data_IF_779838198980
#
_entry.id   IF_779838198980
#
_cell.length_a   1.000
_cell.length_b   1.000
_cell.length_c   1.000
_cell.angle_alpha   90.00
_cell.angle_beta   90.00
_cell.angle_gamma   90.00
#
_symmetry.space_group_name_H-M   'P 1'
#
loop_
_entity.id
_entity.type
_entity.pdbx_description
1 polymer ?
#
# COMPACT_ATOMS: atom_id res chain seq x y z
N UNK A 1 11.76 -1.97 -8.11
CA UNK A 1 12.54 -3.00 -7.51
C UNK A 1 13.82 -2.99 -8.68
N UNK A 2 14.09 -2.47 -9.65
CA UNK A 2 15.49 -2.03 -9.97
C UNK A 2 16.24 -1.15 -8.99
N UNK A 3 15.63 0.22 -8.59
CA UNK A 3 16.08 1.44 -8.23
C UNK A 3 15.88 0.77 -6.42
N UNK A 4 15.72 -0.50 -5.95
CA UNK A 4 16.07 -0.70 -4.48
C UNK A 4 17.74 -1.53 -4.39
N UNK A 5 17.58 -2.41 -5.39
CA UNK A 5 18.78 -2.90 -6.13
C UNK A 5 20.16 -2.05 -6.35
N UNK A 6 19.96 -1.20 -7.24
CA UNK A 6 20.65 -0.14 -7.18
C UNK A 6 21.19 0.97 -5.92
N UNK A 7 20.26 1.12 -5.11
CA UNK A 7 20.09 1.58 -3.43
C UNK A 7 21.01 1.21 -2.85
N UNK A 8 20.16 -0.21 -2.10
CA UNK A 8 21.17 -0.77 -1.69
C UNK A 8 22.39 -1.25 -1.76
N UNK A 9 22.51 -1.53 -3.16
CA UNK A 9 23.93 -2.05 -3.29
C UNK A 9 25.13 -0.53 -3.63
N UNK A 10 24.60 0.42 -3.69
CA UNK A 10 25.50 1.52 -4.07
C UNK A 10 25.84 2.18 -2.19
N UNK A 11 24.23 2.73 -1.83
CA UNK A 11 24.57 3.41 -0.54
C UNK A 11 24.44 2.62 0.36
N UNK A 12 24.04 1.44 0.48
CA UNK A 12 24.42 0.07 1.95
C UNK A 12 25.50 -0.41 1.81
N UNK A 13 25.43 -1.41 0.86
CA UNK A 13 26.64 -2.26 0.97
C UNK A 13 27.61 -1.60 0.64
N UNK A 14 27.94 -0.87 -1.00
CA UNK A 14 29.26 -0.03 -0.72
C UNK A 14 29.59 0.28 0.40
N UNK A 15 28.85 1.34 0.63
CA UNK A 15 29.12 2.56 2.00
C UNK A 15 29.41 2.04 3.11
N UNK A 16 29.04 0.71 3.24
CA UNK A 16 29.93 -0.31 4.40
C UNK A 16 28.64 0.38 5.84
N UNK A 17 27.41 0.23 5.36
CA UNK A 17 26.29 0.30 6.83
C UNK A 17 26.22 -0.64 7.54
N UNK A 18 26.45 -1.73 6.79
CA UNK A 18 25.78 -3.13 7.13
C UNK A 18 26.69 -4.14 7.19
N UNK A 19 27.98 -3.54 6.86
CA UNK A 19 28.58 -5.09 6.57
C UNK A 19 29.31 -5.26 8.36
N UNK A 20 29.00 -4.66 9.20
CA UNK A 20 29.68 -4.81 10.41
C UNK A 20 28.63 -5.23 11.61
N UNK A 21 28.56 -6.42 12.56
CA UNK A 21 27.96 -7.00 13.56
C UNK A 21 27.63 -5.82 14.59
N UNK A 22 26.59 -5.69 15.18
CA UNK A 22 25.11 -6.57 14.51
C UNK A 22 24.52 -6.53 13.79
N UNK A 23 24.82 -5.45 12.79
CA UNK A 23 23.77 -5.42 11.54
C UNK A 23 23.38 -6.54 10.92
N UNK A 24 25.00 -6.93 10.42
CA UNK A 24 25.11 -7.95 9.43
C UNK A 24 24.14 -9.07 9.90
N UNK A 25 24.63 -9.83 10.91
CA UNK A 25 23.75 -10.64 11.64
C UNK A 25 22.54 -10.63 11.61
N UNK A 26 22.14 -9.53 12.59
CA UNK A 26 20.77 -9.16 12.37
C UNK A 26 19.77 -9.10 11.20
N UNK A 27 20.34 -8.76 9.80
CA UNK A 27 19.72 -8.25 8.37
C UNK A 27 19.52 -9.71 7.77
N UNK A 28 20.46 -10.60 7.79
CA UNK A 28 20.39 -11.83 7.66
C UNK A 28 19.84 -12.58 8.58
N UNK A 29 19.74 -12.62 9.41
CA UNK A 29 18.85 -13.53 10.51
C UNK A 29 17.03 -12.73 10.06
N UNK A 30 16.61 -12.35 9.71
CA UNK A 30 15.82 -11.16 9.45
C UNK A 30 15.24 -11.68 8.13
N UNK A 31 16.03 -12.06 7.09
CA UNK A 31 15.91 -12.23 5.64
C UNK A 31 15.45 -13.97 5.49
N UNK A 32 16.23 -14.86 6.89
CA UNK A 32 15.89 -15.80 6.70
C UNK A 32 14.93 -16.65 7.24
N UNK A 33 14.44 -16.15 8.81
CA UNK A 33 13.46 -16.14 8.93
C UNK A 33 11.82 -15.90 8.45
N UNK A 34 11.99 -14.63 7.60
CA UNK A 34 10.71 -14.41 6.67
C UNK A 34 10.92 -15.63 5.64
N UNK A 35 11.74 -15.97 4.95
CA UNK A 35 11.85 -17.08 3.92
C UNK A 35 11.86 -18.53 4.65
N UNK A 36 11.68 -18.95 6.20
CA UNK A 36 11.19 -20.05 6.86
C UNK A 36 9.68 -19.84 7.74
N UNK A 37 8.94 -18.77 8.16
CA UNK A 37 8.14 -18.31 7.93
C UNK A 37 6.71 -19.41 7.10
N UNK A 38 5.64 -19.77 7.94
CA UNK A 38 4.70 -20.27 7.06
C UNK A 38 3.77 -19.69 6.00
N UNK A 39 3.43 -19.86 4.70
CA UNK A 39 2.68 -19.34 3.71
C UNK A 39 1.68 -18.64 4.15
N UNK A 40 0.47 -19.27 4.80
CA UNK A 40 -0.28 -18.49 5.51
C UNK A 40 -0.38 -17.61 6.43
N UNK A 41 0.94 -17.74 7.01
CA UNK A 41 1.18 -16.58 8.36
C UNK A 41 1.51 -15.18 7.61
N UNK A 42 2.49 -15.24 6.68
CA UNK A 42 3.10 -13.92 5.45
C UNK A 42 1.80 -13.34 4.79
N UNK A 43 0.61 -14.31 4.16
CA UNK A 43 -0.45 -14.26 3.57
C UNK A 43 -1.45 -13.03 4.86
N UNK A 44 -1.77 -13.49 6.06
CA UNK A 44 -2.46 -13.11 6.80
C UNK A 44 -1.62 -11.74 7.75
N UNK A 45 -0.25 -11.71 7.84
CA UNK A 45 0.20 -10.38 7.90
C UNK A 45 0.53 -9.31 6.59
N UNK A 46 0.37 -9.53 5.40
CA UNK A 46 0.12 -8.94 4.20
C UNK A 46 -0.85 -8.01 4.49
N UNK A 47 -2.50 -8.97 4.65
CA UNK A 47 -3.95 -8.17 4.46
C UNK A 47 -3.62 -6.78 5.90
N UNK A 48 -3.07 -7.31 6.77
CA UNK A 48 -3.57 -5.90 7.88
C UNK A 48 -2.22 -5.63 7.49
N UNK A 49 -1.04 -5.96 7.02
CA UNK A 49 -0.03 -4.34 6.37
C UNK A 49 -0.31 -3.71 5.51
N UNK A 50 -0.64 -3.87 4.10
CA UNK A 50 -1.55 -2.81 2.84
C UNK A 50 -2.77 -2.23 3.87
N UNK A 51 -3.49 -2.99 4.90
CA UNK A 51 -4.90 -2.59 5.42
C UNK A 51 -4.26 -0.78 5.96
N UNK A 52 -3.44 -0.83 6.73
CA UNK A 52 -2.57 0.09 7.29
C UNK A 52 -2.27 1.16 6.73
N UNK A 53 -1.25 0.36 4.95
CA UNK A 53 -0.36 1.59 4.57
C UNK A 53 -1.55 2.53 3.55
N UNK A 54 -2.78 1.72 3.22
CA UNK A 54 -3.81 2.41 2.56
C UNK A 54 -4.85 3.38 3.69
N UNK A 55 -4.93 2.70 4.47
CA UNK A 55 -5.23 3.70 5.59
C UNK A 55 -4.67 4.77 5.81
N UNK A 56 -3.09 5.27 6.43
CA UNK A 56 -2.31 6.24 6.29
C UNK A 56 -2.27 6.91 4.90
N UNK A 57 -2.19 6.73 3.83
CA UNK A 57 -2.81 7.14 2.10
C UNK A 57 -4.19 8.10 2.64
N UNK A 58 -5.09 7.09 2.87
CA UNK A 58 -6.29 7.67 2.99
C UNK A 58 -6.64 9.03 3.95
N UNK A 59 -6.58 8.62 5.48
CA UNK A 59 -6.36 9.85 5.98
C UNK A 59 -5.42 11.14 6.05
N UNK A 60 -4.08 10.68 5.09
CA UNK A 60 -3.52 11.85 4.74
C UNK A 60 -4.07 12.80 3.35
N UNK A 61 -4.88 12.04 2.41
CA UNK A 61 -5.69 12.63 1.45
C UNK A 61 -7.00 13.46 2.27
N UNK A 62 -7.20 12.63 3.47
CA UNK A 62 -8.39 13.08 4.03
C UNK A 62 -8.39 14.43 4.52
N UNK A 63 -7.19 14.49 5.25
CA UNK A 63 -6.86 15.92 6.07
C UNK A 63 -6.46 16.62 5.12
N UNK A 64 -6.97 18.10 5.80
CA UNK A 64 -6.94 19.47 5.26
C UNK A 64 -5.45 20.58 5.84
N UNK A 65 -4.94 19.88 6.68
CA UNK A 65 -4.05 20.54 7.74
C UNK A 65 -2.77 19.69 7.55
N UNK A 66 -1.39 20.42 7.29
CA UNK A 66 -0.46 19.73 7.45
C UNK A 66 0.18 18.72 8.23
N UNK A 67 -0.37 19.62 9.68
CA UNK A 67 -0.13 18.41 10.75
C UNK A 67 -0.67 17.27 10.79
N UNK A 68 -2.33 17.36 10.08
CA UNK A 68 -3.36 16.25 10.44
C UNK A 68 -2.76 15.49 9.20
N UNK A 69 -2.04 15.66 8.09
CA UNK A 69 -1.03 15.15 6.86
C UNK A 69 -0.30 13.95 7.94
N UNK A 70 0.57 14.80 8.43
CA UNK A 70 2.15 14.08 8.91
C UNK A 70 0.80 13.09 9.92
N UNK A 71 0.54 13.41 11.05
CA UNK A 71 0.39 12.33 12.26
C UNK A 71 -0.92 11.36 11.56
N UNK A 72 -1.96 11.68 10.69
CA UNK A 72 -2.99 10.79 10.09
C UNK A 72 -2.18 9.43 9.21
N UNK A 73 -0.72 10.20 8.42
CA UNK A 73 -0.01 9.09 7.85
C UNK A 73 0.92 8.28 8.76
N UNK A 74 1.60 8.75 9.78
CA UNK A 74 2.41 8.50 10.51
C UNK A 74 2.10 7.31 11.38
N UNK A 75 1.28 7.80 12.40
CA UNK A 75 0.50 6.40 13.03
C UNK A 75 0.63 5.37 12.65
N UNK A 76 -0.37 5.13 11.41
CA UNK A 76 -1.03 4.01 10.66
C UNK A 76 0.44 3.08 10.23
N UNK A 77 1.53 3.90 9.53
CA UNK A 77 2.45 3.73 9.28
C UNK A 77 3.67 2.93 10.49
N UNK A 78 3.94 3.78 11.52
CA UNK A 78 4.58 3.14 12.57
C UNK A 78 3.65 1.98 13.34
N UNK A 79 2.71 1.86 13.52
CA UNK A 79 1.59 0.86 13.77
C UNK A 79 2.17 -0.41 12.61
N UNK A 80 2.10 -0.33 11.53
CA UNK A 80 2.12 -1.55 10.35
C UNK A 80 4.01 -2.19 11.26
N UNK A 81 4.57 -1.16 11.40
CA UNK A 81 5.96 -1.60 11.41
C UNK A 81 6.47 -1.99 12.73
N UNK A 82 5.46 -1.60 13.89
CA UNK A 82 6.01 -1.79 15.25
C UNK A 82 5.09 -3.18 15.10
N UNK A 83 4.44 -3.85 15.11
CA UNK A 83 3.91 -4.80 15.24
C UNK A 83 4.61 -6.02 14.70
N UNK A 84 5.38 -5.46 13.20
CA UNK A 84 6.01 -6.54 12.44
C UNK A 84 5.25 -7.37 11.09
N UNK A 85 3.80 -6.19 10.22
CA UNK A 85 3.17 -6.68 9.42
C UNK A 85 3.97 -6.70 7.88
N UNK A 86 3.75 -7.48 7.24
CA UNK A 86 4.36 -7.42 5.64
C UNK A 86 4.08 -6.86 4.58
N UNK A 87 4.74 -6.09 4.28
CA UNK A 87 4.69 -5.70 3.01
C UNK A 87 5.47 -5.98 1.39
N UNK A 88 5.03 -6.24 0.61
CA UNK A 88 5.84 -6.19 -0.48
C UNK A 88 6.55 -5.67 -1.14
N UNK A 89 6.95 -4.50 -1.14
CA UNK A 89 7.75 -3.35 -0.99
C UNK A 89 8.86 -3.10 -0.25
N UNK A 90 8.03 -3.28 0.97
CA UNK A 90 9.09 -3.36 2.33
C UNK A 90 9.93 -4.82 2.15
N UNK A 91 9.64 -5.99 1.87
CA UNK A 91 10.84 -7.00 1.97
C UNK A 91 11.31 -6.90 0.49
N UNK A 92 10.86 -5.92 -0.73
CA UNK A 92 11.87 -6.31 -1.64
C UNK A 92 12.83 -4.81 -1.15
N UNK A 93 13.33 -4.17 -0.28
CA UNK A 93 14.23 -3.93 0.59
C UNK A 93 14.74 -4.04 1.53
N UNK A 94 14.08 -5.01 2.28
CA UNK A 94 14.71 -5.86 3.79
C UNK A 94 15.38 -7.26 3.30
N UNK A 95 14.45 -7.68 2.51
CA UNK A 95 14.83 -9.25 2.10
C UNK A 95 15.91 -9.58 1.03
N UNK A 96 16.14 -8.64 0.40
CA UNK A 96 17.07 -8.61 -0.80
C UNK A 96 18.22 -7.84 -0.12
N UNK A 97 18.09 -7.01 0.68
CA UNK A 97 19.23 -6.67 1.47
C UNK A 97 20.03 -7.69 2.17
N UNK A 98 19.02 -8.40 2.94
CA UNK A 98 19.82 -10.15 3.85
C UNK A 98 20.34 -10.44 2.42
N UNK A 99 19.87 -11.16 1.61
CA UNK A 99 20.34 -12.23 0.49
C UNK A 99 21.71 -11.12 -0.35
N UNK A 100 21.95 -10.24 -0.03
CA UNK A 100 23.59 -9.21 -0.72
C UNK A 100 24.31 -9.76 0.32
N UNK A 101 23.64 -9.57 1.78
CA UNK A 101 24.62 -9.50 2.70
C UNK A 101 25.04 -10.87 2.74
N UNK A 102 24.18 -11.97 2.15
CA UNK A 102 24.82 -13.48 2.85
C UNK A 102 23.89 -14.55 3.32
N UNK A 103 22.55 -13.97 3.45
CA UNK A 103 21.61 -14.93 3.65
C UNK A 103 21.25 -16.11 2.85
N UNK A 104 20.96 -17.17 3.68
CA UNK A 104 20.80 -18.63 2.99
C UNK A 104 19.45 -18.66 2.29
N UNK A 105 19.13 -17.91 1.45
CA UNK A 105 18.11 -17.59 0.75
C UNK A 105 17.53 -17.74 -0.71
N UNK A 106 16.86 -18.64 -1.24
CA UNK A 106 17.33 -18.55 -2.51
C UNK A 106 16.23 -17.89 -3.46
N UNK A 107 16.31 -17.06 -4.54
CA UNK A 107 15.67 -16.66 -5.08
C UNK A 107 14.25 -17.30 -5.53
N UNK A 108 14.26 -18.25 -5.94
CA UNK A 108 13.08 -19.09 -6.07
C UNK A 108 12.08 -19.24 -5.08
N UNK A 109 12.96 -19.48 -3.51
CA UNK A 109 12.44 -19.58 -2.04
C UNK A 109 11.64 -18.29 -1.96
N UNK A 110 12.47 -16.85 -2.19
CA UNK A 110 11.44 -15.54 -1.68
C UNK A 110 10.39 -15.41 -3.11
N UNK A 111 10.37 -15.59 -4.03
CA UNK A 111 9.68 -15.47 -4.79
C UNK A 111 8.03 -16.19 -4.30
N UNK A 112 8.21 -17.19 -4.11
CA UNK A 112 7.33 -18.50 -3.69
C UNK A 112 6.79 -18.05 -2.94
N UNK A 113 7.82 -18.29 -1.32
CA UNK A 113 7.49 -18.25 0.11
C UNK A 113 6.92 -16.60 0.46
N UNK A 114 7.37 -15.88 0.20
CA UNK A 114 7.38 -14.97 0.51
C UNK A 114 7.19 -13.21 -0.26
N UNK A 115 7.00 -13.34 -1.43
CA UNK A 115 6.68 -12.44 -2.67
C UNK A 115 4.88 -12.65 -2.76
N UNK A 116 4.81 -13.68 -3.36
CA UNK A 116 3.56 -14.27 -3.91
C UNK A 116 2.12 -14.13 -2.41
N UNK A 117 2.65 -14.55 -1.36
CA UNK A 117 1.82 -14.45 -0.51
C UNK A 117 1.11 -13.40 0.28
N UNK A 118 2.59 -12.46 0.45
CA UNK A 118 2.79 -11.33 0.82
C UNK A 118 1.79 -10.15 -0.11
N UNK A 119 2.32 -10.51 -1.13
CA UNK A 119 1.75 -9.64 -2.63
C UNK A 119 -0.08 -9.88 -2.62
N UNK A 120 -0.51 -11.37 -2.33
CA UNK A 120 -1.92 -11.46 -2.28
C UNK A 120 -2.65 -11.20 -1.48
N UNK A 121 -1.81 -11.01 0.02
CA UNK A 121 -2.44 -10.71 1.28
C UNK A 121 -2.59 -9.29 0.76
N UNK A 122 -1.10 -8.05 0.53
CA UNK A 122 -1.22 -6.74 0.22
C UNK A 122 -2.92 -6.09 -0.41
N UNK A 123 -2.58 -6.83 -1.64
CA UNK A 123 -3.80 -6.54 -2.62
C UNK A 123 -5.23 -7.02 -1.90
N UNK A 124 -5.44 -7.76 -1.20
CA UNK A 124 -6.84 -8.01 -0.58
C UNK A 124 -6.86 -6.88 0.73
N UNK A 125 -6.11 -6.63 1.09
CA UNK A 125 -6.31 -5.67 2.28
C UNK A 125 -6.20 -4.60 1.88
N UNK A 126 -5.53 -4.01 0.80
CA UNK A 126 -6.04 -2.39 0.02
C UNK A 126 -7.21 -2.47 -0.41
N UNK A 127 -7.72 -3.34 -1.33
CA UNK A 127 -8.62 -3.46 -1.95
C UNK A 127 -10.34 -3.98 -1.24
N UNK A 128 -10.02 -4.71 -0.44
CA UNK A 128 -11.08 -5.33 0.55
C UNK A 128 -11.57 -3.81 1.57
N UNK A 129 -10.38 -3.26 2.28
CA UNK A 129 -10.77 -2.84 3.54
C UNK A 129 -10.60 -1.07 3.22
N UNK A 130 -10.02 -0.98 2.24
CA UNK A 130 -9.87 0.77 1.74
C UNK A 130 -11.02 1.04 0.29
N UNK A 131 -10.34 -0.06 -0.47
CA UNK A 131 -11.08 0.20 -2.21
C UNK A 131 -12.36 0.37 -1.68
N UNK A 132 -13.17 -1.05 -1.21
CA UNK A 132 -14.50 -1.50 -1.28
C UNK A 132 -15.29 -0.37 -0.44
N UNK A 133 -14.49 0.23 0.74
CA UNK A 133 -15.47 1.06 1.85
C UNK A 133 -15.38 2.58 1.09
N UNK A 134 -14.18 2.79 0.25
CA UNK A 134 -14.88 4.14 -0.45
C UNK A 134 -15.27 4.31 -1.57
N UNK A 135 -15.39 3.15 -2.23
CA UNK A 135 -16.60 2.59 -2.88
C UNK A 135 -17.72 2.74 -2.65
N UNK A 136 -18.17 1.89 -1.31
CA UNK A 136 -19.72 1.96 -0.66
C UNK A 136 -19.79 3.45 -0.80
N UNK A 137 -18.65 4.56 0.23
CA UNK A 137 -18.80 5.67 0.77
C UNK A 137 -19.40 6.88 -0.60
N UNK A 138 -19.16 6.70 -1.41
CA UNK A 138 -18.82 7.70 -2.53
C UNK A 138 -19.21 7.38 -4.12
N UNK A 139 -18.99 5.98 -4.63
CA UNK A 139 -19.59 5.54 -5.75
C UNK A 139 -21.84 5.44 -5.73
N UNK A 140 -21.72 4.96 -4.57
CA UNK A 140 -23.04 4.59 -4.11
C UNK A 140 -24.25 5.39 -4.37
N UNK A 141 -23.60 6.64 -3.50
CA UNK A 141 -24.50 7.43 -3.37
C UNK A 141 -24.14 8.67 -4.49
N UNK A 142 -23.11 8.61 -5.35
CA UNK A 142 -23.66 9.60 -6.83
C UNK A 142 -24.18 8.70 -7.87
N UNK A 143 -24.36 7.83 -7.62
CA UNK A 143 -25.95 6.64 -8.86
C UNK A 143 -26.53 6.75 -7.82
N UNK A 144 -26.99 6.79 -6.67
CA UNK A 144 -28.35 6.96 -6.40
C UNK A 144 -28.86 8.47 -6.46
N UNK A 145 -27.91 9.23 -6.55
CA UNK A 145 -28.29 11.18 -6.36
C UNK A 145 -28.88 11.36 -8.21
N UNK A 146 -27.81 10.54 -8.82
CA UNK A 146 -27.94 10.71 -10.37
C UNK A 146 -29.23 10.38 -10.76
N UNK A 147 -30.04 8.79 -10.49
CA UNK A 147 -30.98 7.72 -10.38
C UNK A 147 -32.54 8.95 -10.13
N UNK A 148 -32.26 9.54 -8.98
CA UNK A 148 -33.08 10.28 -7.97
C UNK A 148 -33.05 12.06 -9.00
N UNK A 149 -32.55 12.12 -9.33
CA UNK A 149 -32.30 13.17 -10.25
C UNK A 149 -33.16 13.12 -12.14
N UNK A 150 -32.52 12.24 -12.80
CA UNK A 150 -33.12 11.86 -13.29
C UNK A 150 -34.83 11.21 -13.49
N UNK A 151 -34.92 10.49 -12.36
CA UNK A 151 -36.38 10.02 -12.15
C UNK A 151 -37.27 11.19 -11.98
N UNK A 152 -37.22 12.54 -11.64
CA UNK A 152 -37.46 13.75 -11.27
C UNK A 152 -37.54 14.49 -12.34
N UNK A 153 -37.00 14.64 -13.66
CA UNK A 153 -36.89 15.52 -14.64
C UNK A 153 -38.56 15.06 -15.59
N UNK A 154 -38.65 15.91 -15.81
CA UNK A 154 -39.34 15.51 -17.06
C UNK A 154 -38.73 15.48 -18.66
N UNK A 155 -39.56 13.94 -18.92
CA UNK A 155 -38.40 13.90 -20.12
C UNK A 155 -38.21 14.38 -21.91
N UNK A 156 -38.18 15.67 -21.45
CA UNK A 156 -38.25 16.09 -22.86
C UNK A 156 -36.88 17.21 -22.59
N UNK A 157 -36.58 17.15 -21.45
CA UNK A 157 -35.42 18.43 -21.18
C UNK A 157 -34.00 18.07 -20.78
N UNK A 158 -33.94 16.69 -20.24
CA UNK A 158 -32.81 15.82 -20.07
C UNK A 158 -31.15 16.46 -20.71
N UNK A 159 -31.29 15.82 -22.09
CA UNK A 159 -30.22 16.40 -22.88
C UNK A 159 -29.60 17.85 -22.51
N UNK A 160 -30.16 18.77 -22.53
CA UNK A 160 -30.09 20.11 -22.16
C UNK A 160 -29.67 20.29 -20.69
N UNK A 161 -29.66 20.11 -19.89
CA UNK A 161 -30.10 20.20 -18.82
C UNK A 161 -28.07 19.44 -18.55
N UNK A 162 -28.20 18.25 -18.41
CA UNK A 162 -26.76 17.58 -18.58
C UNK A 162 -25.46 18.29 -19.33
N UNK A 163 -25.25 18.89 -20.17
CA UNK A 163 -24.36 19.42 -21.10
C UNK A 163 -23.93 20.66 -20.54
N UNK A 164 -24.99 21.38 -19.38
CA UNK A 164 -24.69 22.53 -19.04
C UNK A 164 -24.48 21.93 -17.71
N UNK A 165 -23.91 21.07 -16.87
CA UNK A 165 -23.36 20.64 -15.49
C UNK A 165 -22.21 20.40 -15.68
N UNK A 166 -22.05 19.40 -16.94
CA UNK A 166 -20.65 19.18 -17.12
C UNK A 166 -19.77 20.82 -17.25
N UNK A 167 -20.06 21.35 -17.91
CA UNK A 167 -19.49 22.67 -18.20
C UNK A 167 -19.54 23.31 -17.09
N UNK A 168 -19.95 23.29 -15.93
CA UNK A 168 -19.88 23.69 -14.62
C UNK A 168 -19.27 23.07 -13.60
N UNK A 169 -19.06 21.84 -13.46
CA UNK A 169 -18.17 21.14 -13.05
C UNK A 169 -16.24 21.58 -13.71
N UNK A 170 -16.39 21.17 -14.95
CA UNK A 170 -15.19 21.61 -15.36
C UNK A 170 -14.51 22.75 -15.32
N UNK A 171 -15.25 24.02 -14.73
CA UNK A 171 -15.01 25.18 -14.04
C UNK A 171 -14.57 25.81 -12.78
N UNK A 172 -15.20 24.41 -12.11
CA UNK A 172 -14.82 24.65 -10.52
C UNK A 172 -13.84 23.88 -10.25
N UNK A 173 -12.88 23.10 -11.14
CA UNK A 173 -11.78 22.19 -11.26
C UNK A 173 -10.28 23.08 -11.68
N UNK A 174 -10.31 24.00 -12.17
CA UNK A 174 -9.86 25.30 -12.63
C UNK A 174 -9.26 26.06 -11.71
#
# INVERSE_FOLDING_TARGET
LVGFIFFQYIFVYYAGLLTHDPYRSFTVHLAETKGSTQWHQLFLKGIAGNWLVCLAIWLGTSARELVSKIVGGFLPLWLFVAVGYEHAIANMFTVQMGMILGANLSIGKYIACVMIPVTLGNILGGGLFVGVTYWYLYLIEKVDTELKIDSKLPVNNTDEIIGKNETIVEIQEL
#
